data_IF_559987216103
#
_entry.id   IF_559987216103
#
_cell.length_a   1.000
_cell.length_b   1.000
_cell.length_c   1.000
_cell.angle_alpha   90.00
_cell.angle_beta   90.00
_cell.angle_gamma   90.00
#
_symmetry.space_group_name_H-M   'P 1'
#
loop_
_entity.id
_entity.type
_entity.pdbx_description
1 polymer ?
#
# COMPACT_ATOMS: atom_id res chain seq x y z
N UNK A 1 0.10 -26.36 -39.34
CA UNK A 1 0.38 -26.39 -37.81
C UNK A 1 0.41 -24.67 -37.22
N UNK A 2 -0.22 -23.86 -37.04
CA UNK A 2 -0.42 -22.85 -36.39
C UNK A 2 0.53 -22.94 -35.43
N UNK A 3 1.05 -21.68 -35.05
CA UNK A 3 2.51 -21.53 -34.04
C UNK A 3 1.14 -21.11 -32.52
N UNK A 4 1.67 -21.84 -31.31
CA UNK A 4 0.83 -21.51 -30.09
C UNK A 4 0.69 -19.92 -29.89
N UNK A 5 -0.19 -19.49 -29.84
CA UNK A 5 -0.02 -17.63 -29.68
C UNK A 5 0.60 -17.77 -28.45
N UNK A 6 1.84 -16.80 -28.51
CA UNK A 6 2.20 -16.07 -27.54
C UNK A 6 1.39 -15.70 -26.32
N UNK A 7 1.47 -16.29 -24.99
CA UNK A 7 0.41 -16.05 -24.06
C UNK A 7 -0.06 -14.64 -23.66
N UNK A 8 0.52 -13.76 -24.50
CA UNK A 8 0.83 -11.97 -24.37
C UNK A 8 -0.30 -11.63 -25.70
N UNK A 9 -0.72 -12.51 -26.56
CA UNK A 9 -1.85 -12.30 -27.24
C UNK A 9 -3.34 -12.49 -26.83
N UNK A 10 -3.26 -13.54 -25.97
CA UNK A 10 -5.08 -13.59 -25.53
C UNK A 10 -5.82 -12.83 -25.33
N UNK A 11 -7.00 -11.93 -25.59
CA UNK A 11 -7.75 -11.22 -25.64
C UNK A 11 -7.81 -10.81 -23.80
N UNK A 12 -8.22 -9.73 -23.75
CA UNK A 12 -8.90 -9.40 -22.09
C UNK A 12 -9.41 -10.50 -21.89
N UNK A 13 -9.44 -10.88 -20.50
CA UNK A 13 -10.64 -11.84 -20.07
C UNK A 13 -11.66 -10.61 -19.99
N UNK A 14 -13.28 -10.90 -20.10
CA UNK A 14 -14.01 -10.14 -20.21
C UNK A 14 -14.09 -9.08 -18.87
N UNK A 15 -14.46 -7.87 -18.72
CA UNK A 15 -14.83 -7.09 -17.52
C UNK A 15 -15.86 -8.22 -16.32
N UNK A 16 -15.20 -8.44 -15.56
CA UNK A 16 -15.97 -9.39 -14.48
C UNK A 16 -17.17 -8.04 -13.63
N UNK A 17 -18.46 -8.83 -14.12
CA UNK A 17 -19.13 -7.49 -13.46
C UNK A 17 -19.24 -8.14 -11.94
N UNK A 18 -19.55 -6.42 -11.11
CA UNK A 18 -20.06 -6.54 -9.86
C UNK A 18 -20.21 -7.73 -9.09
N UNK A 19 -19.97 -8.24 -7.75
CA UNK A 19 -20.06 -9.28 -7.00
C UNK A 19 -21.93 -9.49 -6.76
N UNK A 20 -22.22 -8.64 -7.20
CA UNK A 20 -23.71 -8.83 -7.36
C UNK A 20 -24.59 -9.95 -7.97
N UNK A 21 -23.77 -9.91 -8.92
CA UNK A 21 -24.07 -10.98 -10.13
C UNK A 21 -23.12 -12.26 -10.33
N UNK A 22 -22.46 -12.69 -9.70
CA UNK A 22 -22.09 -13.83 -9.37
C UNK A 22 -22.78 -15.24 -9.61
N UNK A 23 -22.69 -15.86 -11.00
CA UNK A 23 -23.05 -17.09 -10.98
C UNK A 23 -22.99 -18.32 -9.63
N UNK A 24 -23.42 -19.06 -9.96
CA UNK A 24 -23.33 -20.58 -8.87
C UNK A 24 -21.89 -20.73 -9.36
N UNK A 25 -21.17 -21.14 -10.41
CA UNK A 25 -20.12 -21.45 -10.74
C UNK A 25 -18.85 -20.64 -10.30
N UNK A 26 -19.40 -19.41 -10.64
CA UNK A 26 -18.35 -18.18 -9.76
C UNK A 26 -18.08 -18.50 -8.29
N UNK A 27 -19.42 -18.42 -7.87
CA UNK A 27 -19.25 -18.75 -6.02
C UNK A 27 -18.90 -20.03 -5.79
N UNK A 28 -18.90 -20.98 -6.47
CA UNK A 28 -17.95 -22.42 -6.26
C UNK A 28 -16.81 -22.38 -6.18
N UNK A 29 -15.84 -21.11 -7.58
CA UNK A 29 -14.66 -20.60 -7.37
C UNK A 29 -14.18 -20.31 -6.64
N UNK A 30 -14.65 -19.06 -5.57
CA UNK A 30 -14.17 -18.19 -4.93
C UNK A 30 -14.27 -19.14 -3.46
N UNK A 31 -14.97 -20.37 -3.65
CA UNK A 31 -15.13 -20.79 -1.98
C UNK A 31 -14.15 -20.95 -0.91
N UNK A 32 -12.69 -21.65 -2.06
CA UNK A 32 -12.10 -21.73 -1.31
C UNK A 32 -11.17 -20.34 -0.96
N UNK A 33 -10.86 -19.17 -1.67
CA UNK A 33 -10.73 -18.05 -1.10
C UNK A 33 -10.87 -17.65 -0.10
N UNK A 34 -12.65 -17.27 -0.30
CA UNK A 34 -13.19 -17.02 1.07
C UNK A 34 -12.73 -18.16 2.34
N UNK A 35 -12.56 -19.40 2.18
CA UNK A 35 -12.03 -19.98 3.18
C UNK A 35 -10.69 -19.54 3.86
N UNK A 36 -9.94 -19.36 3.47
CA UNK A 36 -8.43 -18.62 3.36
C UNK A 36 -8.83 -17.37 4.18
N UNK A 37 -9.59 -16.46 3.53
CA UNK A 37 -9.33 -15.32 4.09
C UNK A 37 -10.04 -15.51 5.65
N UNK A 38 -11.04 -16.03 6.11
CA UNK A 38 -11.71 -16.36 7.15
C UNK A 38 -10.17 -16.77 8.25
N UNK A 39 -9.84 -17.95 7.51
CA UNK A 39 -8.31 -18.15 8.05
C UNK A 39 -7.36 -17.17 8.98
N UNK A 40 -7.18 -16.34 7.72
CA UNK A 40 -6.51 -15.49 8.19
C UNK A 40 -7.02 -14.41 9.01
N UNK A 41 -8.23 -14.01 8.98
CA UNK A 41 -8.83 -13.10 10.10
C UNK A 41 -9.07 -14.08 11.33
N UNK A 42 -9.65 -14.61 11.71
CA UNK A 42 -9.41 -15.49 12.85
C UNK A 42 -8.02 -15.60 13.47
N UNK A 43 -6.79 -15.73 12.78
CA UNK A 43 -5.20 -15.25 13.21
C UNK A 43 -4.96 -14.10 13.51
N UNK A 44 -5.40 -13.16 12.60
CA UNK A 44 -5.42 -11.54 13.16
C UNK A 44 -6.48 -11.47 14.13
N UNK A 45 -7.26 -11.79 14.97
CA UNK A 45 -8.02 -11.68 15.88
C UNK A 45 -7.62 -12.30 16.91
N UNK A 46 -7.01 -13.59 16.88
CA UNK A 46 -6.01 -14.10 17.83
C UNK A 46 -4.78 -13.69 18.45
N UNK A 47 -4.12 -12.51 17.39
CA UNK A 47 -2.79 -11.92 17.21
C UNK A 47 -2.88 -10.49 17.95
N UNK A 48 -4.27 -9.90 18.01
CA UNK A 48 -4.02 -8.14 18.42
C UNK A 48 -3.51 -8.16 19.35
N UNK A 49 -2.10 -7.11 19.28
CA UNK A 49 -1.09 -6.53 20.29
C UNK A 49 -2.04 -6.26 21.00
N UNK A 50 -1.60 -6.17 22.52
CA UNK A 50 -2.15 -5.44 23.58
C UNK A 50 -1.77 -3.85 23.32
N UNK A 51 -2.36 -2.53 23.13
CA UNK A 51 -2.61 -1.40 23.23
C UNK A 51 -1.51 -0.72 24.46
N UNK A 52 -0.65 -0.26 24.22
CA UNK A 52 -0.08 0.57 25.22
C UNK A 52 -1.19 1.42 26.24
N UNK A 53 -0.41 1.54 27.69
CA UNK A 53 -1.85 1.85 28.79
C UNK A 53 -2.02 3.56 27.71
N UNK A 54 -1.01 3.99 27.36
CA UNK A 54 -0.95 5.72 26.86
C UNK A 54 -1.99 5.48 25.22
N UNK A 55 -2.58 4.36 25.54
CA UNK A 55 -3.61 4.63 24.40
C UNK A 55 -5.10 4.55 24.22
N UNK A 56 -5.21 4.73 25.68
CA UNK A 56 -6.40 5.09 26.02
C UNK A 56 -7.58 5.57 25.49
N UNK A 57 -8.63 5.20 25.37
CA UNK A 57 -9.74 5.61 24.37
C UNK A 57 -10.41 7.03 24.88
N UNK A 58 -9.98 7.76 25.77
CA UNK A 58 -10.16 9.11 26.33
C UNK A 58 -9.36 9.97 26.14
N UNK A 59 -7.62 9.43 26.06
CA UNK A 59 -6.59 10.12 25.64
C UNK A 59 -6.72 10.06 24.07
N UNK A 60 -6.98 9.13 23.18
CA UNK A 60 -7.14 9.53 21.77
C UNK A 60 -8.47 9.76 21.65
N UNK A 61 -9.38 10.04 21.98
CA UNK A 61 -10.10 11.32 21.85
C UNK A 61 -9.51 12.67 22.34
N UNK A 62 -8.89 12.70 22.98
CA UNK A 62 -8.74 14.42 23.50
C UNK A 62 -7.56 14.71 22.31
N UNK A 63 -6.78 13.53 22.01
CA UNK A 63 -5.29 13.96 21.12
C UNK A 63 -6.31 13.95 19.58
N UNK A 64 -7.06 13.13 19.52
CA UNK A 64 -8.19 13.46 17.93
C UNK A 64 -8.69 15.15 18.35
N UNK A 65 -9.45 15.28 18.59
CA UNK A 65 -9.84 16.52 19.31
C UNK A 65 -9.18 18.11 18.88
N UNK A 66 -7.90 17.71 19.85
CA UNK A 66 -6.62 18.67 19.52
C UNK A 66 -6.14 18.66 17.94
N UNK A 67 -6.12 17.40 17.61
CA UNK A 67 -5.54 17.30 16.12
C UNK A 67 -6.61 17.83 15.14
N UNK A 68 -7.68 17.98 15.11
CA UNK A 68 -8.77 18.01 14.35
C UNK A 68 -9.14 19.22 14.16
N UNK A 69 -8.96 19.98 15.57
CA UNK A 69 -8.79 21.58 15.59
C UNK A 69 -7.68 22.46 15.01
N UNK A 70 -6.81 21.81 15.20
CA UNK A 70 -5.15 22.24 14.80
C UNK A 70 -5.21 22.09 12.93
N UNK A 71 -6.17 21.01 12.71
CA UNK A 71 -6.14 20.77 11.03
C UNK A 71 -6.56 21.22 10.39
N UNK A 72 -7.94 21.41 11.11
CA UNK A 72 -9.05 22.99 10.28
C UNK A 72 -8.54 24.15 10.22
N UNK A 73 -7.47 24.37 11.53
CA UNK A 73 -6.92 26.03 11.90
C UNK A 73 -5.90 26.38 10.93
N UNK A 74 -4.98 25.25 10.26
CA UNK A 74 -3.72 25.34 9.56
C UNK A 74 -4.53 24.73 7.70
N UNK A 75 -6.13 24.62 7.81
CA UNK A 75 -6.07 24.35 6.26
C UNK A 75 -5.99 23.33 5.58
N UNK A 76 -5.09 22.05 6.92
CA UNK A 76 -4.89 20.94 6.18
C UNK A 76 -6.34 19.98 5.75
N UNK A 77 -7.27 20.11 6.44
CA UNK A 77 -8.59 19.42 6.02
C UNK A 77 -9.34 20.12 4.80
N UNK A 78 -9.27 21.50 4.26
CA UNK A 78 -9.68 22.05 2.56
C UNK A 78 -8.43 21.73 1.48
N UNK A 79 -7.36 21.72 2.01
CA UNK A 79 -6.17 21.30 1.38
C UNK A 79 -5.50 19.99 2.12
N UNK A 80 -5.62 18.89 1.70
CA UNK A 80 -4.96 17.67 2.68
C UNK A 80 -3.36 17.69 2.39
N UNK A 81 -3.30 17.50 1.09
CA UNK A 81 -1.62 18.01 0.63
C UNK A 81 -0.52 18.27 0.96
N UNK A 82 -1.06 19.50 1.73
CA UNK A 82 -0.18 20.74 2.56
C UNK A 82 0.02 19.91 4.35
N UNK A 83 -0.77 18.91 4.26
CA UNK A 83 -0.26 18.22 5.10
C UNK A 83 1.15 17.47 5.23
N UNK A 84 1.01 16.86 3.99
CA UNK A 84 2.68 16.24 3.71
C UNK A 84 3.66 16.74 3.40
N UNK A 85 4.68 16.92 4.24
CA UNK A 85 5.84 17.66 3.48
C UNK A 85 6.64 17.17 2.84
N UNK A 86 7.26 18.24 2.10
CA UNK A 86 8.15 17.78 1.07
C UNK A 86 9.47 16.59 1.73
N UNK A 87 9.52 15.76 1.18
CA UNK A 87 10.95 15.19 2.18
C UNK A 87 12.34 15.54 1.48
N UNK A 88 13.18 15.58 2.21
CA UNK A 88 14.66 16.01 1.42
C UNK A 88 14.99 14.73 0.61
N UNK A 89 15.62 15.34 -1.08
CA UNK A 89 15.87 14.72 -1.78
C UNK A 89 16.80 13.02 -1.08
N UNK A 90 16.74 11.72 -1.94
CA UNK A 90 18.09 11.12 -0.96
C UNK A 90 18.93 10.96 -2.59
N UNK A 91 20.23 11.30 -1.48
CA UNK A 91 21.42 11.14 -2.58
C UNK A 91 21.90 9.45 -2.12
N UNK A 92 22.64 9.04 -3.45
CA UNK A 92 23.55 7.95 -3.69
C UNK A 92 24.58 7.69 -2.37
N UNK A 93 25.29 8.68 -2.37
CA UNK A 93 25.77 9.08 -0.91
C UNK A 93 25.19 8.23 0.37
N UNK A 94 23.66 8.56 0.48
CA UNK A 94 22.91 8.77 2.04
C UNK A 94 22.53 7.03 2.11
N UNK A 95 22.87 6.08 0.92
CA UNK A 95 22.46 4.87 0.86
C UNK A 95 23.68 3.43 0.90
N UNK A 96 23.17 2.65 1.38
CA UNK A 96 24.13 1.73 1.83
C UNK A 96 23.30 0.64 1.23
N UNK A 97 24.49 -0.34 0.24
CA UNK A 97 23.54 -1.65 -0.82
C UNK A 97 24.78 -2.70 -0.61
N UNK A 98 24.06 -3.71 -0.08
CA UNK A 98 24.36 -5.25 0.08
C UNK A 98 23.37 -6.15 -0.56
N UNK A 99 24.17 -7.09 -0.83
CA UNK A 99 23.79 -8.44 -1.88
C UNK A 99 23.41 -9.11 -0.94
N UNK A 100 22.05 -9.65 -1.89
CA UNK A 100 21.49 -11.24 0.12
C UNK A 100 21.31 -12.10 -1.33
N UNK A 101 22.55 -13.18 -0.85
CA UNK A 101 22.65 -14.49 -1.50
C UNK A 101 22.09 -14.69 -3.16
N UNK A 102 23.19 -15.63 -3.69
CA UNK A 102 23.08 -15.60 -4.94
C UNK A 102 22.08 -16.65 -4.96
N UNK A 103 20.96 -17.06 -5.88
CA UNK A 103 20.03 -17.90 -6.31
C UNK A 103 18.43 -17.87 -6.72
N UNK A 104 17.52 -18.41 -7.62
CA UNK A 104 16.45 -17.89 -7.44
C UNK A 104 15.58 -16.88 -6.60
N UNK A 105 15.84 -16.62 -5.14
CA UNK A 105 15.42 -15.53 -4.76
C UNK A 105 16.37 -14.61 -4.19
N UNK A 106 17.62 -14.64 -5.09
CA UNK A 106 18.44 -13.56 -4.64
C UNK A 106 17.76 -11.87 -5.01
N UNK A 107 18.28 -11.12 -4.34
CA UNK A 107 18.11 -9.93 -4.43
C UNK A 107 19.33 -8.82 -3.94
N UNK A 108 19.41 -7.48 -4.26
CA UNK A 108 20.34 -6.37 -3.77
C UNK A 108 19.09 -6.40 -2.73
N UNK A 109 20.09 -5.57 -1.71
CA UNK A 109 19.04 -4.64 -0.70
C UNK A 109 19.74 -3.34 -0.87
N UNK A 110 18.97 -2.22 -0.23
CA UNK A 110 19.24 -1.41 -0.11
C UNK A 110 19.12 -0.56 1.31
N UNK A 111 19.70 0.56 2.38
CA UNK A 111 18.99 0.94 3.28
C UNK A 111 19.22 2.76 3.45
N UNK A 112 18.29 3.44 3.97
CA UNK A 112 18.56 4.68 4.10
C UNK A 112 18.10 5.44 5.37
N UNK A 113 18.34 6.55 5.98
CA UNK A 113 18.07 7.07 6.79
C UNK A 113 16.55 7.62 6.34
N UNK A 114 15.29 6.70 7.17
CA UNK A 114 14.25 7.66 6.84
C UNK A 114 14.10 9.36 7.24
N UNK A 115 14.84 9.85 8.09
CA UNK A 115 14.61 11.08 8.30
C UNK A 115 13.09 11.95 8.81
N UNK A 116 12.17 10.94 9.45
CA UNK A 116 11.27 11.38 9.31
C UNK A 116 11.00 11.83 10.53
N UNK A 117 10.75 13.04 10.91
CA UNK A 117 9.72 13.07 12.35
C UNK A 117 8.61 13.52 12.54
N UNK A 118 8.27 13.15 13.29
CA UNK A 118 6.58 13.33 13.44
C UNK A 118 6.99 15.02 14.50
N UNK A 119 5.72 15.91 14.34
CA UNK A 119 6.00 16.96 14.26
C UNK A 119 5.48 16.61 15.85
N UNK A 120 6.85 17.62 16.86
CA UNK A 120 6.23 17.36 18.27
C UNK A 120 5.17 18.08 18.77
N UNK A 121 3.98 19.00 17.99
CA UNK A 121 3.47 19.41 18.05
C UNK A 121 1.74 18.69 17.63
N UNK A 122 2.02 17.66 17.00
CA UNK A 122 1.02 16.50 16.95
C UNK A 122 0.77 15.65 17.96
N UNK A 123 -0.57 15.46 17.82
CA UNK A 123 -1.23 14.67 19.20
C UNK A 123 -0.50 13.47 18.50
N UNK A 124 -0.01 12.53 19.81
CA UNK A 124 0.80 11.07 19.55
C UNK A 124 1.90 11.29 18.80
N UNK A 125 2.53 12.08 18.50
CA UNK A 125 4.05 12.52 18.02
C UNK A 125 4.99 12.01 19.02
N UNK A 126 4.92 11.78 20.73
CA UNK A 126 5.66 11.28 21.60
C UNK A 126 5.69 9.79 22.16
N UNK A 127 4.26 9.21 20.87
CA UNK A 127 4.53 7.55 20.93
C UNK A 127 4.94 6.97 19.90
N UNK A 128 5.22 7.69 18.69
CA UNK A 128 5.97 7.45 17.26
C UNK A 128 7.12 6.98 18.14
N UNK A 129 6.99 5.64 17.50
CA UNK A 129 8.46 4.92 17.60
C UNK A 129 9.62 5.90 16.71
N UNK A 130 10.08 6.54 17.44
CA UNK A 130 11.65 6.44 16.89
C UNK A 130 12.91 5.95 17.43
N UNK A 131 13.13 4.34 17.34
CA UNK A 131 14.04 3.45 17.51
C UNK A 131 14.49 3.46 15.61
N UNK A 132 15.93 2.74 16.03
CA UNK A 132 16.82 3.00 14.78
C UNK A 132 16.27 2.28 13.70
N UNK A 133 15.95 0.74 13.99
CA UNK A 133 15.02 0.16 12.95
C UNK A 133 14.02 0.67 12.23
N UNK A 134 12.97 1.33 13.20
CA UNK A 134 12.04 1.70 12.58
C UNK A 134 12.52 3.67 11.54
N UNK A 135 13.36 3.88 11.78
CA UNK A 135 14.26 4.97 11.51
C UNK A 135 15.32 4.85 10.02
N UNK A 136 15.72 3.38 9.87
CA UNK A 136 16.09 2.74 9.02
C UNK A 136 15.38 2.24 7.53
N UNK A 137 15.34 2.78 6.65
CA UNK A 137 14.38 2.32 5.72
C UNK A 137 15.53 1.09 4.76
N UNK A 138 14.15 -0.03 5.21
CA UNK A 138 15.27 -1.28 4.42
C UNK A 138 14.17 -1.43 2.54
N UNK A 139 15.10 -1.88 1.97
CA UNK A 139 14.51 -1.75 0.30
C UNK A 139 15.10 -2.70 -0.21
N UNK A 140 14.39 -3.93 -0.54
CA UNK A 140 14.15 -5.25 -1.65
C UNK A 140 14.50 -4.42 -3.16
N UNK A 141 15.89 -5.03 -4.12
CA UNK A 141 15.89 -4.29 -5.42
C UNK A 141 15.96 -5.63 -6.51
N UNK A 142 15.14 -5.48 -7.01
CA UNK A 142 15.99 -6.46 -8.46
C UNK A 142 16.31 -5.32 -9.34
N UNK A 143 17.29 -5.31 -10.01
CA UNK A 143 18.14 -4.26 -10.54
C UNK A 143 18.71 -5.04 -11.87
N UNK A 144 18.58 -4.10 -12.75
CA UNK A 144 19.37 -4.47 -14.36
C UNK A 144 20.58 -3.40 -14.30
N UNK A 145 21.82 -3.08 -14.10
CA UNK A 145 22.43 -2.27 -14.07
C UNK A 145 22.91 -1.15 -15.10
N UNK A 146 22.54 -2.08 -16.44
CA UNK A 146 23.44 -2.00 -17.53
C UNK A 146 22.11 -1.33 -17.92
N UNK A 147 20.92 -1.25 -17.87
CA UNK A 147 19.49 -1.32 -18.49
C UNK A 147 19.34 0.33 -18.10
N UNK A 148 18.87 1.42 -19.29
CA UNK A 148 17.22 2.02 -18.84
C UNK A 148 16.50 1.42 -18.61
N UNK A 149 16.23 0.36 -18.26
CA UNK A 149 14.88 0.04 -18.13
C UNK A 149 13.79 0.81 -16.82
N UNK A 150 12.49 0.82 -16.90
CA UNK A 150 11.71 1.26 -15.91
C UNK A 150 11.79 0.96 -14.50
N UNK A 151 11.46 2.16 -14.15
CA UNK A 151 11.18 1.00 -12.21
C UNK A 151 9.82 0.75 -11.92
N UNK A 152 9.52 0.10 -11.13
CA UNK A 152 8.45 -0.46 -10.49
C UNK A 152 8.89 -0.36 -8.59
N UNK A 153 7.74 0.49 -8.22
CA UNK A 153 8.04 0.52 -6.70
C UNK A 153 6.99 0.10 -6.57
N UNK A 154 7.04 -1.24 -5.65
CA UNK A 154 5.84 -2.29 -4.98
C UNK A 154 6.11 -2.10 -3.59
N UNK A 155 4.27 -1.83 -3.17
CA UNK A 155 4.11 -1.77 -1.67
C UNK A 155 3.67 -2.86 -1.18
N UNK A 156 4.40 -3.29 -0.12
CA UNK A 156 3.75 -4.73 0.45
C UNK A 156 2.32 -4.80 1.49
N UNK A 157 1.87 -5.32 1.40
CA UNK A 157 0.18 -5.47 2.80
C UNK A 157 0.67 -5.67 3.98
N UNK A 158 -0.57 -5.61 4.60
CA UNK A 158 -0.44 -5.82 5.97
C UNK A 158 0.23 -7.24 6.68
N UNK A 159 1.22 -7.06 7.56
CA UNK A 159 1.90 -8.11 8.00
C UNK A 159 2.79 -8.78 7.09
N UNK A 160 3.41 -8.49 6.32
CA UNK A 160 4.04 -8.56 4.92
C UNK A 160 5.53 -7.97 5.10
N UNK A 161 6.64 -7.73 4.93
CA UNK A 161 7.91 -7.14 4.45
C UNK A 161 8.75 -8.03 5.34
N UNK A 162 9.17 -8.94 6.18
CA UNK A 162 9.83 -10.52 6.70
C UNK A 162 10.19 -11.26 5.49
N UNK A 163 9.41 -11.61 4.91
CA UNK A 163 9.50 -13.33 4.17
C UNK A 163 10.52 -12.05 2.71
N UNK A 164 11.30 -13.28 2.13
CA UNK A 164 11.93 -13.09 0.85
C UNK A 164 10.65 -13.69 -0.28
N UNK A 165 10.02 -14.38 0.01
CA UNK A 165 8.65 -14.85 -0.61
C UNK A 165 7.70 -13.87 -1.16
N UNK A 166 8.07 -12.37 -0.61
CA UNK A 166 7.37 -11.43 -1.24
C UNK A 166 7.57 -10.60 -2.18
N UNK A 167 8.09 -11.00 -2.81
CA UNK A 167 9.37 -10.95 -4.20
C UNK A 167 8.36 -11.54 -4.68
N UNK A 168 7.81 -12.91 -4.71
CA UNK A 168 6.90 -14.01 -5.53
C UNK A 168 5.83 -13.57 -5.35
N UNK A 169 5.04 -13.72 -3.99
CA UNK A 169 3.76 -13.26 -3.94
C UNK A 169 3.05 -11.67 -4.87
N UNK A 170 3.97 -10.74 -4.40
CA UNK A 170 3.57 -9.41 -4.83
C UNK A 170 4.18 -9.18 -6.53
N UNK A 171 4.29 -10.59 -7.04
CA UNK A 171 4.90 -10.83 -8.60
C UNK A 171 6.18 -9.85 -9.16
N UNK A 172 7.30 -9.36 -8.05
CA UNK A 172 8.36 -8.77 -8.05
C UNK A 172 9.41 -9.97 -9.53
N UNK A 173 9.02 -10.91 -9.27
CA UNK A 173 10.30 -11.69 -9.78
C UNK A 173 9.60 -11.63 -11.91
N UNK A 174 8.13 -11.57 -11.56
CA UNK A 174 7.82 -11.64 -12.89
C UNK A 174 7.64 -9.78 -13.47
N UNK A 175 7.60 -9.22 -12.86
CA UNK A 175 7.95 -7.80 -13.93
C UNK A 175 9.37 -7.86 -13.92
N UNK A 176 10.43 -7.95 -13.02
CA UNK A 176 11.50 -7.81 -13.14
C UNK A 176 12.31 -9.04 -14.39
N UNK A 177 12.05 -10.37 -14.27
CA UNK A 177 12.36 -10.95 -15.55
C UNK A 177 11.62 -11.59 -16.38
N UNK A 178 10.57 -11.41 -16.70
CA UNK A 178 9.54 -11.33 -17.70
C UNK A 178 9.24 -9.92 -18.33
N UNK A 179 9.24 -9.27 -17.71
CA UNK A 179 8.81 -7.58 -18.14
C UNK A 179 10.29 -7.01 -18.56
N UNK A 180 11.31 -7.58 -17.57
CA UNK A 180 12.75 -6.51 -17.69
C UNK A 180 12.63 -5.30 -17.00
N UNK A 181 11.76 -4.74 -16.01
CA UNK A 181 11.80 -3.58 -14.93
C UNK A 181 12.89 -4.08 -13.85
N UNK A 182 13.33 -2.59 -13.47
CA UNK A 182 13.60 -2.63 -12.06
C UNK A 182 12.60 -2.63 -11.23
N UNK A 183 12.54 -2.97 -10.44
CA UNK A 183 11.98 -3.26 -9.03
C UNK A 183 12.52 -2.96 -7.72
N UNK A 184 11.74 -1.99 -7.11
CA UNK A 184 12.05 -1.95 -5.60
C UNK A 184 11.05 -1.47 -4.74
N UNK A 185 11.33 -2.65 -3.65
CA UNK A 185 10.10 -3.09 -2.61
C UNK A 185 10.53 -2.56 -1.31
N UNK A 186 10.29 -1.63 -0.63
CA UNK A 186 10.59 -0.73 0.15
C UNK A 186 9.47 -1.39 1.35
N UNK A 187 10.41 -1.57 2.61
CA UNK A 187 9.64 -2.48 3.80
C UNK A 187 9.01 -1.30 4.65
N UNK A 188 7.34 -0.97 4.57
CA UNK A 188 7.06 -0.06 5.49
C UNK A 188 7.24 0.03 7.11
N UNK A 189 6.61 1.08 7.93
CA UNK A 189 7.29 1.35 8.89
C UNK A 189 6.55 0.58 10.19
N UNK A 190 6.77 -0.40 11.10
CA UNK A 190 6.84 -1.57 11.76
C UNK A 190 6.68 -2.55 10.86
N UNK A 191 7.32 -2.68 9.89
CA UNK A 191 7.23 -3.92 9.30
C UNK A 191 8.79 -4.66 9.25
N UNK A 192 8.27 -6.06 9.44
CA UNK A 192 9.92 -6.82 9.23
C UNK A 192 10.66 -6.66 9.75
N UNK A 193 11.91 -6.21 8.90
CA UNK A 193 13.31 -5.77 10.10
C UNK A 193 13.26 -4.56 10.37
N UNK A 194 12.04 -3.73 10.05
CA UNK A 194 11.74 -2.44 10.85
C UNK A 194 10.75 -2.16 12.31
N UNK A 195 10.82 -3.74 12.73
CA UNK A 195 9.73 -3.76 13.85
C UNK A 195 11.10 -4.23 15.04
N UNK A 196 10.54 -3.66 15.78
CA UNK A 196 11.36 -4.20 17.32
C UNK A 196 10.12 -5.18 18.15
N UNK A 197 10.64 -6.03 19.03
CA UNK A 197 9.98 -7.25 19.99
C UNK A 197 9.05 -5.48 20.90
N UNK A 198 7.75 -5.56 20.83
CA UNK A 198 7.14 -4.42 21.85
C UNK A 198 6.68 -3.75 21.05
N UNK A 199 7.02 -3.00 19.39
CA UNK A 199 6.68 -2.37 19.31
C UNK A 199 5.04 -2.54 18.29
N UNK A 200 4.15 -1.09 18.66
CA UNK A 200 2.55 -1.63 17.92
C UNK A 200 2.74 -1.85 16.10
N UNK A 201 1.77 -1.92 15.55
CA UNK A 201 1.56 -1.97 14.77
C UNK A 201 1.00 -1.15 13.75
N UNK A 202 1.35 -0.83 12.23
CA UNK A 202 1.17 0.43 11.60
C UNK A 202 -0.65 0.78 11.56
N UNK A 203 -1.59 -0.54 10.99
CA UNK A 203 -2.94 -0.62 11.44
C UNK A 203 -2.69 -0.56 12.75
N UNK A 204 -3.37 0.50 13.80
CA UNK A 204 -3.71 0.09 15.01
C UNK A 204 -5.13 0.93 15.78
N UNK A 205 -5.45 0.79 16.88
CA UNK A 205 -6.29 1.24 17.68
C UNK A 205 -5.55 2.67 18.74
N UNK A 206 -4.39 2.40 17.83
CA UNK A 206 -3.58 3.82 18.39
C UNK A 206 -3.99 5.13 17.40
N UNK A 207 -4.97 5.72 17.09
CA UNK A 207 -5.21 6.24 16.09
C UNK A 207 -4.08 7.22 15.30
N UNK A 208 -3.63 8.13 16.59
CA UNK A 208 -2.42 8.92 16.44
C UNK A 208 -1.43 8.49 15.86
N UNK A 209 -0.88 7.12 16.63
CA UNK A 209 0.58 6.58 16.29
C UNK A 209 0.20 5.71 14.28
N UNK A 210 -1.53 5.38 14.18
CA UNK A 210 -1.19 5.25 12.74
C UNK A 210 -1.45 5.74 12.12
N UNK A 211 -1.51 7.57 12.17
CA UNK A 211 -1.78 8.31 11.36
C UNK A 211 -0.25 8.99 11.04
N UNK A 212 0.88 8.94 11.73
CA UNK A 212 2.31 9.26 12.09
C UNK A 212 3.15 7.85 10.87
N UNK A 213 2.23 6.33 11.49
CA UNK A 213 2.76 5.51 10.61
C UNK A 213 2.71 5.71 9.16
N UNK A 214 1.21 5.53 8.73
CA UNK A 214 0.63 5.99 7.50
C UNK A 214 1.83 6.85 6.98
N UNK A 215 1.55 8.38 7.68
CA UNK A 215 2.51 9.82 6.91
C UNK A 215 4.28 9.16 6.56
N UNK A 216 4.55 8.73 7.84
CA UNK A 216 5.96 8.26 7.38
C UNK A 216 6.08 7.39 6.51
N UNK A 217 4.99 6.01 6.36
CA UNK A 217 5.08 5.14 5.00
C UNK A 217 5.10 6.18 3.68
N UNK A 218 4.53 7.08 3.34
CA UNK A 218 4.17 7.92 2.40
C UNK A 218 5.79 8.72 1.94
N UNK A 219 6.50 9.49 3.30
CA UNK A 219 7.09 9.68 3.43
C UNK A 219 8.77 9.59 2.62
N UNK A 220 8.91 7.84 3.31
CA UNK A 220 9.76 7.16 2.73
C UNK A 220 10.18 6.48 1.17
N UNK A 221 8.68 6.40 0.90
CA UNK A 221 8.63 5.69 -0.48
C UNK A 221 8.75 7.37 -1.35
N UNK A 222 8.63 8.62 -1.19
CA UNK A 222 8.96 9.77 -1.41
C UNK A 222 10.18 10.07 -1.92
N UNK A 223 11.28 9.31 -0.60
CA UNK A 223 12.73 9.93 -0.50
C UNK A 223 13.09 8.77 -1.51
N UNK A 224 12.46 7.41 -1.48
CA UNK A 224 12.86 6.51 -2.42
C UNK A 224 13.12 6.76 -4.19
N UNK A 225 11.16 7.06 -4.65
CA UNK A 225 11.27 7.68 -5.81
C UNK A 225 11.98 8.78 -6.00
N UNK A 226 12.68 9.63 -5.18
CA UNK A 226 13.01 10.56 -5.27
C UNK A 226 15.03 10.28 -5.69
N UNK A 227 15.55 9.53 -5.37
CA UNK A 227 16.67 8.69 -5.45
C UNK A 227 16.53 8.07 -6.67
N UNK A 228 15.30 7.21 -7.01
CA UNK A 228 15.13 6.77 -8.39
C UNK A 228 15.65 7.43 -9.40
N UNK A 229 14.65 8.66 -9.36
CA UNK A 229 14.92 9.87 -10.51
C UNK A 229 16.13 10.68 -10.70
N UNK A 230 16.49 11.07 -9.45
CA UNK A 230 18.66 11.00 -9.62
C UNK A 230 19.40 9.79 -10.56
N UNK A 231 18.87 8.87 -10.36
CA UNK A 231 19.85 7.35 -11.15
C UNK A 231 19.20 7.61 -12.48
N UNK A 232 18.12 7.88 -13.15
CA UNK A 232 17.48 7.60 -14.31
C UNK A 232 16.56 8.40 -14.36
N UNK A 233 16.45 8.72 -16.29
CA UNK A 233 14.84 9.52 -16.41
C UNK A 233 13.73 8.32 -16.83
N UNK A 234 14.61 7.12 -16.55
CA UNK A 234 13.37 6.04 -16.75
C UNK A 234 11.78 5.92 -16.40
N UNK A 235 11.45 5.91 -17.14
CA UNK A 235 9.56 6.18 -16.14
C UNK A 235 9.59 5.08 -15.05
N UNK A 236 8.37 5.33 -13.95
CA UNK A 236 8.58 5.01 -12.81
C UNK A 236 6.57 4.65 -12.45
N UNK A 237 7.00 3.17 -12.39
CA UNK A 237 5.47 2.48 -11.77
C UNK A 237 5.49 2.45 -10.60
N UNK A 238 4.05 2.67 -9.79
CA UNK A 238 3.68 2.51 -8.45
C UNK A 238 3.10 1.12 -8.45
N UNK A 239 2.90 0.17 -7.87
CA UNK A 239 1.91 -1.09 -7.78
C UNK A 239 2.15 -1.28 -6.22
N UNK A 240 0.90 -1.63 -5.47
CA UNK A 240 0.75 -2.52 -3.96
C UNK A 240 -0.30 -2.77 -4.08
N UNK A 241 -0.51 -3.79 -2.88
CA UNK A 241 -1.38 -4.53 -2.76
C UNK A 241 -1.80 -4.24 -1.34
N UNK A 242 -3.46 -4.55 -0.32
CA UNK A 242 -4.30 -4.32 0.18
C UNK A 242 -3.77 -3.17 1.01
N UNK A 243 -2.90 -2.82 2.47
CA UNK A 243 -2.17 -1.41 2.87
C UNK A 243 -1.13 -1.07 1.89
N UNK A 244 -0.43 -2.21 1.24
CA UNK A 244 0.37 -1.06 -0.11
C UNK A 244 -0.65 -0.74 -1.22
N UNK A 245 -1.75 -0.85 -1.57
CA UNK A 245 -2.62 -0.61 -2.49
C UNK A 245 -3.23 0.75 -1.77
N UNK A 246 -3.95 0.86 -0.91
CA UNK A 246 -3.87 2.09 -0.44
C UNK A 246 -3.11 3.21 -0.14
N UNK A 247 -1.57 2.95 0.42
CA UNK A 247 -0.81 3.40 0.08
C UNK A 247 -0.37 4.31 -1.53
N UNK A 248 -0.60 3.44 -1.86
CA UNK A 248 -0.11 3.62 -3.32
C UNK A 248 -1.31 4.74 -4.05
N UNK A 249 -2.61 4.41 -3.34
CA UNK A 249 -3.70 5.48 -3.78
C UNK A 249 -3.08 6.99 -3.00
N UNK A 250 -2.89 7.09 -2.01
CA UNK A 250 -2.39 8.09 -1.43
C UNK A 250 -1.57 9.28 -1.95
N UNK A 251 0.23 8.02 -2.36
CA UNK A 251 0.88 8.47 -3.07
C UNK A 251 0.79 9.08 -4.55
N UNK A 252 -0.05 8.89 -4.92
CA UNK A 252 -0.64 9.03 -6.64
C UNK A 252 -1.32 10.10 -6.29
N UNK A 253 -1.75 10.73 -5.08
CA UNK A 253 -2.15 12.16 -5.18
C UNK A 253 -1.01 13.22 -4.92
N UNK A 254 -0.03 12.97 -3.94
CA UNK A 254 1.27 13.35 -3.63
C UNK A 254 2.34 13.30 -4.59
N UNK A 255 2.54 12.54 -5.13
CA UNK A 255 3.73 12.20 -6.34
C UNK A 255 3.48 11.61 -7.45
N UNK A 256 4.28 12.50 -9.05
CA UNK A 256 4.30 11.83 -10.43
C UNK A 256 4.39 10.22 -10.14
N UNK A 257 3.67 9.97 -10.89
CA UNK A 257 3.81 8.47 -11.48
C UNK A 257 3.27 8.10 -12.97
N UNK A 258 4.27 7.50 -13.45
CA UNK A 258 3.87 7.59 -14.78
C UNK A 258 2.75 6.14 -15.02
N UNK A 259 2.42 5.25 -14.01
CA UNK A 259 1.53 4.35 -13.90
C UNK A 259 1.74 4.19 -12.60
N UNK A 260 -0.05 3.98 -12.18
CA UNK A 260 -0.25 3.40 -10.87
C UNK A 260 -1.05 1.96 -10.62
N UNK A 261 -1.25 1.14 -10.30
CA UNK A 261 -1.92 0.11 -10.32
C UNK A 261 -1.88 -0.25 -8.48
N UNK A 262 -3.16 -0.06 -7.78
CA UNK A 262 -3.78 -0.68 -6.68
C UNK A 262 -4.60 -1.63 -6.71
N UNK A 263 -3.99 -2.47 -5.40
CA UNK A 263 -4.68 -3.95 -5.74
C UNK A 263 -5.95 -3.96 -3.94
N UNK A 264 -6.52 -4.19 -4.56
CA UNK A 264 -7.26 -4.25 -3.11
C UNK A 264 -7.31 -3.14 -2.11
N UNK A 265 -7.07 -2.06 -2.79
CA UNK A 265 -7.13 -1.05 -1.25
C UNK A 265 -8.51 -0.55 -0.71
N UNK A 266 -8.09 -0.69 0.29
CA UNK A 266 -9.13 0.19 1.36
C UNK A 266 -8.85 1.60 1.35
N UNK A 267 -10.30 2.37 1.25
CA UNK A 267 -10.06 3.99 1.18
C UNK A 267 -10.48 4.86 2.68
N UNK A 268 -10.53 4.19 3.67
CA UNK A 268 -10.71 4.33 4.57
C UNK A 268 -10.23 3.57 5.70
N UNK A 269 -8.84 3.62 6.61
CA UNK A 269 -8.76 3.14 7.65
C UNK A 269 -9.87 2.66 8.68
N UNK A 270 -10.06 4.15 9.68
CA UNK A 270 -11.20 3.96 9.91
C UNK A 270 -12.85 2.80 9.66
N UNK A 271 -12.76 2.80 9.01
CA UNK A 271 -13.78 1.92 8.12
C UNK A 271 -13.66 0.50 8.30
N UNK A 272 -12.26 0.35 7.76
CA UNK A 272 -11.94 -0.61 8.02
C UNK A 272 -11.86 -1.32 8.87
N UNK A 273 -11.19 -0.05 10.56
CA UNK A 273 -11.47 -1.27 11.78
C UNK A 273 -12.28 -1.14 12.34
N UNK A 274 -13.02 -0.32 11.85
CA UNK A 274 -15.02 -0.96 12.41
C UNK A 274 -15.33 -1.69 11.69
N UNK A 275 -15.52 -2.23 10.65
CA UNK A 275 -15.70 -3.54 10.49
C UNK A 275 -15.08 -4.79 10.96
N UNK A 276 -14.00 -4.43 10.95
CA UNK A 276 -13.33 -5.75 11.90
C UNK A 276 -13.32 -5.79 13.37
N UNK A 277 -14.38 -4.75 13.48
CA UNK A 277 -15.51 -5.27 15.25
C UNK A 277 -13.65 -4.86 16.53
N UNK A 278 -13.85 -3.56 16.29
CA UNK A 278 -13.08 -3.26 17.42
C UNK A 278 -13.81 -3.48 19.11
N UNK A 279 -12.36 -3.49 20.01
CA UNK A 279 -13.03 -3.40 21.43
C UNK A 279 -14.13 -2.17 21.67
N UNK A 280 -15.39 -2.76 22.52
CA UNK A 280 -16.41 -1.56 22.55
C UNK A 280 -15.69 -0.40 23.01
N UNK A 281 -15.30 -0.21 23.85
CA UNK A 281 -13.93 1.03 24.52
C UNK A 281 -13.54 2.13 23.24
N UNK A 282 -13.20 1.35 22.17
CA UNK A 282 -12.71 2.10 20.89
C UNK A 282 -13.96 2.73 19.87
N UNK A 283 -15.10 1.81 19.74
CA UNK A 283 -16.39 2.56 19.01
C UNK A 283 -16.21 3.83 18.24
N UNK A 284 -16.34 4.21 19.68
CA UNK A 284 -17.31 5.85 19.94
C UNK A 284 -15.91 6.46 19.10
N UNK A 285 -14.83 6.46 20.05
CA UNK A 285 -13.92 7.33 19.74
C UNK A 285 -13.38 6.78 17.73
N UNK A 286 -13.60 5.56 17.18
CA UNK A 286 -12.85 5.63 15.70
C UNK A 286 -14.63 6.11 14.93
N UNK A 287 -15.59 6.23 15.62
CA UNK A 287 -16.46 6.49 15.16
C UNK A 287 -16.65 8.19 14.84
N UNK A 288 -15.92 8.77 15.87
CA UNK A 288 -15.72 10.56 16.14
C UNK A 288 -15.49 11.05 14.63
N UNK A 289 -16.37 12.41 14.98
CA UNK A 289 -15.92 13.39 13.65
C UNK A 289 -14.47 13.61 13.76
N UNK A 290 -14.01 13.67 15.41
CA UNK A 290 -12.50 14.24 15.10
C UNK A 290 -12.07 13.23 14.58
N UNK A 291 -11.82 11.73 14.86
CA UNK A 291 -11.14 10.72 13.71
C UNK A 291 -11.57 10.78 12.38
N UNK A 292 -12.64 11.42 11.88
CA UNK A 292 -13.00 11.20 10.09
C UNK A 292 -12.38 12.50 9.79
N UNK A 293 -12.77 13.53 10.45
CA UNK A 293 -11.65 15.02 9.85
C UNK A 293 -10.18 14.54 10.36
N UNK A 294 -9.82 14.44 11.25
CA UNK A 294 -7.92 14.46 10.91
C UNK A 294 -7.86 13.03 9.89
N UNK A 295 -8.06 12.00 9.80
CA UNK A 295 -8.07 10.98 9.11
C UNK A 295 -8.16 11.25 7.04
N UNK A 296 -8.93 12.69 7.12
CA UNK A 296 -9.02 13.02 6.01
C UNK A 296 -7.83 13.66 5.26
N UNK A 297 -6.46 14.01 5.55
CA UNK A 297 -5.00 14.26 5.30
C UNK A 297 -4.33 12.74 4.75
N UNK A 298 -4.77 11.82 4.86
CA UNK A 298 -4.43 10.38 4.51
C UNK A 298 -5.02 9.65 3.82
N UNK A 299 -6.41 10.17 3.69
CA UNK A 299 -7.55 9.75 2.54
C UNK A 299 -7.16 10.21 1.20
N UNK A 300 -7.43 8.91 0.29
CA UNK A 300 -7.16 8.90 -0.83
C UNK A 300 -8.67 9.54 -1.14
N UNK A 301 -9.54 9.49 -0.65
CA UNK A 301 -10.75 9.97 -1.33
C UNK A 301 -10.88 11.67 -1.37
N UNK A 302 -10.10 12.19 -0.52
CA UNK A 302 -9.60 13.65 -0.12
C UNK A 302 -8.29 14.00 -0.84
N UNK A 303 -7.34 13.25 -1.81
CA UNK A 303 -6.17 13.91 -2.11
C UNK A 303 -6.36 13.56 -3.77
N UNK A 304 -7.06 14.28 -4.11
CA UNK A 304 -6.90 14.40 -5.79
C UNK A 304 -5.50 13.56 -6.53
N UNK A 305 -6.01 12.45 -6.96
CA UNK A 305 -4.42 11.90 -7.93
C UNK A 305 -4.49 12.82 -8.78
N UNK A 306 -2.59 12.77 -9.04
CA UNK A 306 -2.07 13.76 -10.19
C UNK A 306 -1.93 12.75 -11.14
N UNK A 307 -1.90 11.52 -11.35
CA UNK A 307 -1.65 10.45 -12.12
C UNK A 307 -2.70 10.47 -13.79
N UNK A 308 -2.87 10.14 -14.74
CA UNK A 308 -3.78 10.38 -15.52
C UNK A 308 -4.30 9.33 -15.81
N UNK A 309 -5.93 9.27 -15.80
CA UNK A 309 -7.18 8.51 -15.81
C UNK A 309 -6.19 7.20 -16.44
N UNK A 310 -5.86 6.90 -17.90
CA UNK A 310 -5.56 5.68 -18.07
C UNK A 310 -4.00 5.24 -17.55
N UNK A 311 -3.52 6.05 -16.59
CA UNK A 311 -2.61 5.13 -16.24
C UNK A 311 -2.85 5.08 -14.63
N UNK A 312 -4.23 4.45 -14.45
CA UNK A 312 -4.53 4.51 -13.06
C UNK A 312 -5.15 3.10 -13.28
N UNK A 313 -4.62 1.81 -12.53
CA UNK A 313 -5.16 0.77 -12.48
C UNK A 313 -5.76 0.36 -11.21
N UNK A 314 -7.00 -0.33 -11.33
CA UNK A 314 -7.78 -0.77 -9.61
C UNK A 314 -8.36 -2.35 -10.14
N UNK A 315 -7.75 -3.17 -9.26
CA UNK A 315 -8.19 -4.41 -8.65
C UNK A 315 -8.75 -5.11 -7.62
N UNK A 316 -9.98 -4.89 -7.37
CA UNK A 316 -11.12 -5.70 -6.66
C UNK A 316 -11.16 -6.98 -6.68
N UNK A 317 -11.30 -7.56 -5.40
CA UNK A 317 -11.39 -9.11 -5.26
C UNK A 317 -13.06 -8.72 -5.01
N UNK A 318 -13.52 -10.41 -5.79
CA UNK A 318 -15.45 -10.15 -5.85
C UNK A 318 -15.72 -10.83 -4.20
N UNK A 319 -14.84 -12.02 -4.17
CA UNK A 319 -15.06 -12.56 -2.42
C UNK A 319 -14.07 -11.92 -1.43
N UNK A 320 -13.36 -10.65 -1.70
CA UNK A 320 -12.73 -10.15 -0.35
C UNK A 320 -13.55 -10.00 1.31
N UNK A 321 -12.93 -11.05 1.69
CA UNK A 321 -13.45 -11.03 3.66
C UNK A 321 -12.75 -9.95 4.29
N UNK A 322 -11.99 -9.18 4.04
CA UNK A 322 -10.54 -8.15 4.43
C UNK A 322 -11.21 -6.88 4.46
N UNK A 323 -11.60 -6.53 3.30
CA UNK A 323 -11.94 -5.28 2.87
C UNK A 323 -13.25 -4.87 2.07
N UNK A 324 -14.08 -4.13 2.98
CA UNK A 324 -15.66 -4.26 2.84
C UNK A 324 -15.97 -3.82 0.60
N UNK A 325 -16.54 -4.08 0.51
CA UNK A 325 -16.88 -4.00 -0.65
C UNK A 325 -16.77 -2.46 -1.35
N UNK A 326 -17.33 -1.81 -0.35
CA UNK A 326 -18.43 -0.04 -0.48
C UNK A 326 -17.24 0.26 -0.31
N UNK A 327 -15.93 -0.01 0.26
CA UNK A 327 -14.69 0.85 0.56
C UNK A 327 -14.16 1.16 -0.92
N UNK A 328 -14.09 -0.13 -1.52
CA UNK A 328 -13.48 -0.81 -2.94
C UNK A 328 -14.16 0.30 -4.60
N UNK A 329 -15.41 0.30 -4.28
CA UNK A 329 -16.51 1.12 -4.63
C UNK A 329 -16.14 2.38 -5.15
N UNK A 330 -16.08 2.90 -3.34
CA UNK A 330 -16.16 4.63 -3.26
C UNK A 330 -14.59 4.96 -4.08
N UNK A 331 -13.27 4.23 -3.79
CA UNK A 331 -12.66 4.77 -4.31
C UNK A 331 -12.53 4.49 -5.97
N UNK A 332 -13.22 3.65 -6.52
CA UNK A 332 -13.11 3.62 -8.06
C UNK A 332 -13.41 4.64 -8.54
N UNK A 333 -15.24 4.86 -8.00
CA UNK A 333 -15.88 6.55 -8.37
C UNK A 333 -15.53 7.80 -8.13
N UNK A 334 -14.49 7.61 -7.20
CA UNK A 334 -13.80 8.94 -6.63
C UNK A 334 -12.04 8.94 -7.46
N UNK A 335 -11.95 7.69 -7.69
CA UNK A 335 -10.70 7.96 -8.40
C UNK A 335 -10.66 7.89 -9.99
N UNK A 336 -11.71 7.93 -10.40
CA UNK A 336 -12.24 7.79 -12.09
C UNK A 336 -10.68 7.15 -13.21
N UNK A 337 -11.07 5.87 -12.47
CA UNK A 337 -9.40 5.22 -13.34
C UNK A 337 -10.22 4.65 -14.53
N UNK A 338 -10.16 4.45 -15.48
CA UNK A 338 -10.39 3.86 -16.90
C UNK A 338 -9.96 2.26 -16.76
N UNK A 339 -8.96 1.57 -15.92
CA UNK A 339 -9.09 0.34 -15.78
C UNK A 339 -9.34 -0.19 -14.32
N UNK A 340 -10.93 -0.03 -13.77
CA UNK A 340 -11.12 -0.66 -13.01
C UNK A 340 -11.10 -2.26 -13.19
N UNK A 341 -10.98 -3.74 -12.36
CA UNK A 341 -10.97 -4.79 -12.78
C UNK A 341 -11.50 -5.62 -11.39
N UNK A 342 -12.48 -6.40 -11.64
CA UNK A 342 -12.88 -7.24 -10.55
C UNK A 342 -12.66 -8.77 -11.07
N UNK A 343 -11.56 -9.50 -10.02
CA UNK A 343 -11.96 -10.97 -9.97
C UNK A 343 -11.64 -11.63 -9.29
N UNK A 344 -12.39 -12.63 -9.37
CA UNK A 344 -13.17 -13.71 -8.51
C UNK A 344 -11.46 -14.65 -8.22
N UNK A 345 -11.53 -13.74 -6.89
CA UNK A 345 -10.84 -14.22 -5.71
C UNK A 345 -10.91 -13.47 -4.29
N UNK A 346 -10.64 -14.35 -3.40
CA UNK A 346 -10.41 -13.23 -2.02
C UNK A 346 -9.26 -12.39 -2.28
N UNK A 347 -9.11 -11.55 -0.90
CA UNK A 347 -7.92 -11.32 -0.71
C UNK A 347 -7.08 -11.92 -0.55
N UNK A 348 -6.53 -12.65 0.09
CA UNK A 348 -5.48 -13.44 -0.09
C UNK A 348 -5.24 -14.19 -1.23
N UNK A 349 -6.57 -14.81 -1.88
CA UNK A 349 -5.65 -15.71 -3.06
C UNK A 349 -5.57 -14.41 -3.95
N UNK A 350 -5.96 -13.41 -4.38
CA UNK A 350 -5.23 -12.28 -5.55
C UNK A 350 -4.14 -12.66 -5.78
N UNK A 351 -3.34 -12.34 -5.30
CA UNK A 351 -1.87 -12.78 -5.60
C UNK A 351 -1.50 -14.37 -6.41
N UNK A 352 -2.38 -15.46 -6.19
CA UNK A 352 -2.39 -16.36 -7.35
C UNK A 352 -2.47 -16.65 -8.28
N UNK A 353 -3.50 -15.28 -8.86
CA UNK A 353 -4.45 -14.69 -10.00
C UNK A 353 -3.83 -14.94 -11.61
N UNK A 354 -3.47 -15.21 -11.94
CA UNK A 354 -2.55 -15.27 -13.27
C UNK A 354 -3.34 -14.41 -14.19
N UNK A 355 -4.69 -13.98 -14.45
CA UNK A 355 -5.22 -13.17 -14.96
C UNK A 355 -4.66 -11.97 -14.79
N UNK A 356 -5.07 -11.88 -13.32
CA UNK A 356 -4.69 -10.00 -12.63
C UNK A 356 -3.45 -9.79 -12.88
N UNK A 357 -2.67 -10.67 -12.80
CA UNK A 357 -1.03 -9.88 -12.84
C UNK A 357 -0.76 -10.36 -14.56
N UNK A 358 -1.27 -10.69 -15.68
CA UNK A 358 -0.88 -10.24 -16.73
C UNK A 358 -1.59 -9.40 -17.25
N UNK A 359 -2.58 -8.59 -16.78
CA UNK A 359 -3.32 -7.39 -16.94
C UNK A 359 -2.14 -6.31 -16.64
N UNK A 360 -1.84 -6.30 -14.91
CA UNK A 360 -1.18 -6.25 -14.66
C UNK A 360 0.31 -5.69 -15.53
N UNK A 361 0.96 -6.67 -15.90
CA UNK A 361 1.74 -6.98 -17.05
C UNK A 361 1.35 -5.83 -18.39
N UNK A 362 0.19 -5.79 -18.61
CA UNK A 362 -0.21 -5.29 -19.94
C UNK A 362 -0.35 -3.93 -19.54
N UNK A 363 -1.01 -3.63 -18.17
CA UNK A 363 -1.54 -1.93 -18.01
C UNK A 363 0.08 -1.25 -18.20
N UNK A 364 1.56 -1.88 -17.61
CA UNK A 364 2.43 -1.57 -17.17
C UNK A 364 3.54 -1.38 -18.12
N UNK A 365 3.32 -2.43 -19.05
CA UNK A 365 3.74 -1.76 -20.49
C UNK A 365 3.56 -0.77 -21.37
N UNK A 366 2.20 -0.44 -21.40
CA UNK A 366 1.46 0.44 -22.11
C UNK A 366 1.76 1.64 -21.85
N UNK A 367 1.93 1.54 -20.21
CA UNK A 367 2.45 3.27 -19.75
C UNK A 367 3.68 3.31 -19.56
N UNK A 368 4.82 2.21 -19.20
CA UNK A 368 5.85 2.87 -18.87
C UNK A 368 6.71 1.78 -20.27
N UNK A 369 6.14 1.25 -21.28
CA UNK A 369 7.10 0.90 -22.36
C UNK A 369 7.39 -0.68 -21.91
N UNK A 370 8.43 -1.09 -22.60
CA UNK A 370 8.92 -2.48 -22.41
C UNK A 370 10.69 -1.90 -22.52
N UNK A 371 10.77 -2.71 -21.56
CA UNK A 371 12.56 -2.61 -21.73
C UNK A 371 13.45 -3.01 -22.40
#
# INVERSE_FOLDING_TARGET
MSAPLRNDELPEPPMVSRPECMDVGERMAVAPHIAVDEAVLAVMRLRQPKLPADAAPDRLAADLDKAATMFKRRGWISKPSKYHRTPPKLNDADVLHWSTHNGPLGHESMSFASEFDARSFEPGADRWPGNDRNDTVTVRLLRRPDSPAPWVVILHGFGMGSSRFDLNVLWANYLHHKLGYNVALPISPLHGPRREPGDGQLLSLDLASMLHGITQAVWDVRRLVSWIRSTTDAPVGLYGVSLGGYLSTVLAGLERFDAVAAALPFADPLALLTHHGPPAEYRDVIASDDARTVFQVVSPLALPTVVAPRDRTLFMAKADRLIPMEQSEALADSWHAEHVRWVNAGHVGFTWTRAARRILGRRFRESLGTA
#
